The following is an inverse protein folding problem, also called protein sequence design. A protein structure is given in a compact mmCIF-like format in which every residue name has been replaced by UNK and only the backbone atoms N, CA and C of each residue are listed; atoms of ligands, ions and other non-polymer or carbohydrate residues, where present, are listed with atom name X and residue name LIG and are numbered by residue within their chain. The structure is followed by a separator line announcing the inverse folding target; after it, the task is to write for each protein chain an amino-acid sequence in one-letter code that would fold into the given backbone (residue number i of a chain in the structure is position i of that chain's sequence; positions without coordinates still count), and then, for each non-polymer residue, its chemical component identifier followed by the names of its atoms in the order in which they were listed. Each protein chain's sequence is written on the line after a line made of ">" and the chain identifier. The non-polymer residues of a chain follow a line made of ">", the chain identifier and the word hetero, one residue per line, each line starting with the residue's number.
data_IF_478139196523
#
_entry.id   IF_478139196523
#
_cell.length_a   1.000
_cell.length_b   1.000
_cell.length_c   1.000
_cell.angle_alpha   90.00
_cell.angle_beta   90.00
_cell.angle_gamma   90.00
#
_symmetry.space_group_name_H-M   'P 1'
#
loop_
_entity.id
_entity.type
_entity.pdbx_description
1 polymer ?
#
# COMPACT_ATOMS: atom_id res chain seq x y z
N UNK A 1 -18.49 17.03 8.39
CA UNK A 1 -18.59 15.69 7.79
C UNK A 1 -17.74 15.77 6.44
N UNK A 2 -17.68 16.79 5.11
CA UNK A 2 -17.52 16.70 4.17
C UNK A 2 -15.76 15.74 3.85
N UNK A 3 -14.88 16.02 4.87
CA UNK A 3 -13.47 15.61 4.88
C UNK A 3 -13.66 13.99 5.22
N UNK A 4 -14.56 13.38 5.84
CA UNK A 4 -14.78 11.50 6.02
C UNK A 4 -15.09 11.13 5.03
N UNK A 5 -16.11 11.87 4.11
CA UNK A 5 -16.90 10.99 2.66
C UNK A 5 -15.06 11.55 1.97
N UNK A 6 -14.47 12.54 2.14
CA UNK A 6 -13.41 12.21 0.58
C UNK A 6 -11.87 11.82 0.98
N UNK A 7 -12.03 10.87 2.50
CA UNK A 7 -11.37 9.85 2.35
C UNK A 7 -9.73 10.53 2.80
N UNK A 8 -9.24 11.31 3.28
CA UNK A 8 -8.24 12.28 3.95
C UNK A 8 -8.02 12.40 5.08
N UNK A 9 -6.64 12.69 5.69
CA UNK A 9 -6.06 12.96 7.23
C UNK A 9 -6.58 14.05 7.66
N UNK A 10 -6.79 14.43 8.99
CA UNK A 10 -7.36 15.80 9.56
C UNK A 10 -6.72 16.58 8.70
N UNK A 11 -5.37 16.85 8.03
CA UNK A 11 -4.78 17.98 7.57
C UNK A 11 -5.44 18.22 6.16
N UNK A 12 -6.59 16.91 5.82
CA UNK A 12 -6.46 17.77 4.53
C UNK A 12 -5.76 16.58 3.20
N UNK A 13 -4.48 16.44 3.96
CA UNK A 13 -3.60 15.49 2.99
C UNK A 13 -4.49 13.92 2.94
N UNK A 14 -3.57 13.46 1.46
CA UNK A 14 -4.17 11.91 1.19
C UNK A 14 -3.45 10.84 1.46
N UNK A 15 -3.93 10.01 1.97
CA UNK A 15 -3.32 8.95 2.86
C UNK A 15 -2.11 8.23 1.95
N UNK A 16 -1.19 7.62 2.82
CA UNK A 16 -0.20 6.81 2.70
C UNK A 16 -0.62 5.56 1.92
N UNK A 17 0.15 5.29 0.64
CA UNK A 17 -0.13 4.59 -0.07
C UNK A 17 0.72 2.97 0.41
N UNK A 18 0.05 1.85 0.86
CA UNK A 18 0.59 1.04 1.01
C UNK A 18 1.73 0.01 0.52
N UNK A 19 1.09 0.25 -0.81
CA UNK A 19 2.33 -0.45 -2.10
C UNK A 19 2.98 0.77 -3.19
N UNK A 20 3.77 0.54 -3.55
CA UNK A 20 4.52 0.99 -4.40
C UNK A 20 3.09 1.46 -5.34
N UNK A 21 3.09 2.70 -6.23
CA UNK A 21 2.52 2.60 -7.66
C UNK A 21 2.98 2.02 -9.12
N UNK A 22 4.62 1.77 -9.05
CA UNK A 22 4.86 0.80 -9.86
C UNK A 22 5.86 -0.07 -10.14
N UNK A 23 6.01 -1.24 -10.40
CA UNK A 23 7.25 -2.30 -10.62
C UNK A 23 7.95 -1.71 -11.75
N UNK A 24 9.04 -1.88 -11.39
CA UNK A 24 10.24 -1.94 -12.28
C UNK A 24 10.29 -3.27 -12.82
N UNK A 25 10.37 -3.18 -14.66
CA UNK A 25 10.73 -4.59 -14.73
C UNK A 25 11.94 -4.52 -15.46
N UNK A 26 12.55 -5.55 -15.76
CA UNK A 26 14.24 -6.05 -16.69
C UNK A 26 13.60 -6.23 -18.27
N UNK A 27 13.07 -5.20 -19.08
CA UNK A 27 12.26 -5.87 -20.71
C UNK A 27 14.12 -6.55 -20.99
N UNK A 28 14.96 -6.23 -21.39
CA UNK A 28 16.03 -6.33 -22.63
C UNK A 28 17.43 -5.99 -21.68
N UNK A 29 18.14 -6.58 -21.76
CA UNK A 29 19.85 -6.49 -21.75
C UNK A 29 20.25 -6.92 -22.99
N UNK A 30 21.48 -5.93 -23.42
CA UNK A 30 22.49 -6.47 -24.37
C UNK A 30 24.12 -6.64 -23.45
N UNK A 31 24.40 -7.52 -24.45
CA UNK A 31 26.05 -7.72 -23.68
C UNK A 31 27.15 -8.44 -24.40
N UNK A 32 28.07 -8.36 -24.16
CA UNK A 32 29.07 -9.03 -25.29
C UNK A 32 29.27 -10.67 -24.60
N UNK A 33 29.34 -11.54 -25.28
CA UNK A 33 29.85 -13.05 -24.70
C UNK A 33 30.28 -13.85 -25.89
N UNK A 34 31.51 -14.26 -25.59
CA UNK A 34 32.30 -14.94 -26.72
C UNK A 34 32.44 -14.32 -28.16
N UNK A 35 32.63 -13.07 -27.66
CA UNK A 35 33.10 -11.71 -29.24
C UNK A 35 31.90 -11.84 -29.69
N UNK A 36 30.21 -11.90 -29.71
CA UNK A 36 29.08 -12.34 -29.94
C UNK A 36 28.35 -11.61 -29.13
N UNK A 37 27.24 -9.94 -29.75
CA UNK A 37 26.49 -9.28 -29.22
C UNK A 37 25.04 -9.90 -28.58
N UNK A 38 24.58 -10.31 -27.40
CA UNK A 38 23.73 -11.24 -27.50
C UNK A 38 22.60 -10.26 -26.72
N UNK A 39 21.47 -10.28 -26.66
CA UNK A 39 20.04 -10.16 -26.39
C UNK A 39 19.19 -10.57 -25.84
N UNK A 40 19.15 -10.24 -24.05
CA UNK A 40 18.14 -11.17 -23.22
C UNK A 40 16.42 -10.60 -22.78
N UNK A 41 15.93 -10.90 -23.29
CA UNK A 41 14.15 -10.48 -22.78
C UNK A 41 14.15 -10.94 -22.02
N UNK A 42 13.01 -10.32 -20.71
CA UNK A 42 12.77 -10.76 -19.36
C UNK A 42 13.43 -10.76 -18.31
N UNK A 43 14.67 -10.82 -18.65
CA UNK A 43 15.85 -11.66 -17.85
C UNK A 43 15.72 -11.21 -16.58
N UNK A 44 16.52 -11.86 -15.68
CA UNK A 44 16.49 -12.12 -14.29
C UNK A 44 17.60 -12.16 -13.55
N UNK A 45 18.71 -11.71 -13.18
CA UNK A 45 20.03 -12.56 -12.71
C UNK A 45 20.12 -12.80 -11.04
N UNK A 46 20.98 -13.40 -10.51
CA UNK A 46 21.60 -13.49 -8.76
C UNK A 46 22.86 -12.86 -9.12
N UNK A 47 23.28 -13.34 -7.86
CA UNK A 47 24.81 -12.62 -8.14
C UNK A 47 26.19 -13.39 -9.44
N UNK A 48 25.71 -14.81 -9.86
CA UNK A 48 26.60 -14.85 -10.63
C UNK A 48 26.40 -15.54 -11.84
N UNK A 49 25.15 -15.26 -12.26
CA UNK A 49 24.14 -15.73 -13.47
C UNK A 49 23.17 -14.91 -13.82
N UNK A 50 23.13 -14.87 -15.21
CA UNK A 50 21.73 -13.86 -15.70
C UNK A 50 20.86 -14.68 -16.50
N UNK A 51 19.81 -14.87 -16.27
CA UNK A 51 19.06 -15.62 -17.56
C UNK A 51 17.71 -15.19 -17.64
N UNK A 52 17.59 -15.16 -18.99
CA UNK A 52 16.24 -14.93 -20.03
C UNK A 52 15.80 -15.22 -21.34
N UNK A 53 15.06 -14.79 -21.72
CA UNK A 53 15.00 -15.27 -23.01
C UNK A 53 15.94 -14.98 -24.55
N UNK A 54 17.13 -15.65 -24.45
CA UNK A 54 17.87 -14.97 -25.82
C UNK A 54 16.77 -14.53 -26.88
N UNK A 55 16.93 -13.41 -27.78
CA UNK A 55 15.85 -12.47 -28.46
C UNK A 55 16.34 -13.86 -29.99
N UNK A 56 18.17 -13.46 -30.25
CA UNK A 56 18.07 -14.64 -31.50
C UNK A 56 17.74 -16.29 -31.50
N UNK A 57 18.07 -16.56 -30.13
CA UNK A 57 17.68 -18.21 -30.14
C UNK A 57 16.66 -18.24 -30.18
N UNK A 58 15.44 -17.56 -29.47
CA UNK A 58 14.12 -17.54 -28.92
C UNK A 58 13.98 -18.81 -28.14
N UNK A 59 14.70 -19.17 -27.31
CA UNK A 59 15.12 -19.84 -26.34
C UNK A 59 15.47 -19.64 -24.71
N UNK A 60 15.29 -19.97 -24.01
CA UNK A 60 15.51 -19.66 -22.12
C UNK A 60 17.25 -20.44 -22.41
N UNK A 61 18.13 -19.11 -21.77
CA UNK A 61 19.08 -19.09 -21.88
C UNK A 61 19.89 -18.36 -20.57
N UNK A 62 20.84 -19.05 -20.04
CA UNK A 62 21.84 -18.78 -19.00
C UNK A 62 23.14 -18.44 -19.06
N UNK A 63 23.65 -17.40 -18.93
CA UNK A 63 24.94 -16.98 -19.07
C UNK A 63 25.77 -16.77 -17.87
N UNK A 64 27.13 -17.16 -17.48
CA UNK A 64 27.34 -16.70 -16.31
C UNK A 64 28.07 -14.98 -16.53
N UNK A 65 28.16 -13.87 -15.55
CA UNK A 65 28.50 -12.73 -15.19
C UNK A 65 30.16 -12.81 -15.34
N UNK A 66 30.53 -13.59 -14.92
CA UNK A 66 32.08 -13.81 -15.26
C UNK A 66 32.31 -13.85 -16.60
N UNK A 67 31.51 -14.49 -17.57
CA UNK A 67 31.93 -14.71 -18.78
C UNK A 67 31.50 -13.71 -19.49
N UNK A 68 30.76 -12.76 -19.22
CA UNK A 68 30.03 -11.20 -19.94
C UNK A 68 31.53 -10.31 -19.97
N UNK A 69 32.22 -10.36 -21.18
CA UNK A 69 33.15 -8.92 -21.40
C UNK A 69 32.48 -8.05 -21.13
N UNK A 70 31.42 -7.71 -21.60
CA UNK A 70 30.55 -5.99 -21.56
C UNK A 70 29.77 -5.82 -21.21
N UNK A 71 29.09 -5.58 -20.94
CA UNK A 71 27.32 -4.78 -20.70
C UNK A 71 27.39 -3.36 -21.70
N UNK A 72 26.20 -3.51 -22.75
CA UNK A 72 26.12 -2.71 -23.68
C UNK A 72 24.87 -1.51 -23.13
N UNK A 73 23.69 -2.50 -22.94
CA UNK A 73 22.59 -2.21 -22.51
C UNK A 73 21.74 -2.09 -21.68
N UNK A 74 21.25 -1.83 -20.78
CA UNK A 74 20.30 -2.48 -19.75
C UNK A 74 18.59 -1.68 -19.63
N UNK A 75 18.00 -2.07 -20.43
CA UNK A 75 16.42 -1.04 -20.55
C UNK A 75 15.84 -1.77 -19.32
N UNK A 76 14.83 -1.07 -18.90
CA UNK A 76 14.63 -1.26 -17.27
C UNK A 76 12.80 -0.10 -17.62
N UNK A 77 11.91 -0.53 -17.89
CA UNK A 77 10.36 -0.27 -17.41
C UNK A 77 9.78 0.30 -16.38
N UNK A 78 8.75 1.23 -16.27
CA UNK A 78 8.07 1.05 -15.15
C UNK A 78 6.66 0.77 -15.44
N UNK A 79 5.91 0.05 -15.05
CA UNK A 79 4.64 -0.34 -15.27
C UNK A 79 4.09 -0.16 -14.33
N UNK A 80 3.03 0.89 -14.20
CA UNK A 80 1.86 0.76 -13.40
C UNK A 80 1.43 0.03 -13.11
N UNK A 81 1.21 -0.05 -11.21
CA UNK A 81 0.72 -1.41 -10.58
C UNK A 81 -0.48 -0.51 -9.98
N UNK A 82 -0.82 0.46 -10.20
CA UNK A 82 -2.38 1.03 -9.89
C UNK A 82 -3.35 0.51 -10.80
N UNK A 83 -3.76 -0.51 -10.37
CA UNK A 83 -5.29 -0.82 -10.77
C UNK A 83 -6.81 0.50 -10.42
N UNK A 84 -7.14 0.95 -11.52
CA UNK A 84 -8.52 1.81 -11.18
C UNK A 84 -9.81 1.23 -10.30
N UNK A 85 -9.68 0.91 -9.42
CA UNK A 85 -10.45 0.93 -8.79
C UNK A 85 -11.35 1.97 -8.46
N UNK A 86 -12.78 1.86 -8.34
CA UNK A 86 -14.24 2.67 -7.68
C UNK A 86 -13.22 2.99 -6.69
N UNK A 87 -12.79 4.15 -6.20
CA UNK A 87 -12.47 3.98 -4.58
C UNK A 87 -13.78 4.67 -3.84
N UNK A 88 -14.51 2.99 -2.67
CA UNK A 88 -15.33 3.24 -2.38
C UNK A 88 -15.25 3.98 -0.75
N UNK A 89 -15.71 4.63 0.21
CA UNK A 89 -16.02 4.93 1.40
C UNK A 89 -15.05 3.91 2.12
N UNK A 90 -14.07 4.09 2.85
CA UNK A 90 -14.05 3.51 3.88
C UNK A 90 -15.18 2.79 5.21
N UNK A 91 -14.52 1.33 5.30
CA UNK A 91 -15.40 0.59 5.97
C UNK A 91 -17.00 0.57 5.47
N UNK A 92 -17.27 0.62 4.42
CA UNK A 92 -18.70 0.80 3.40
C UNK A 92 -19.17 -0.83 4.04
N UNK A 93 -18.27 -2.07 3.97
CA UNK A 93 -18.70 -3.19 4.50
C UNK A 93 -19.19 -2.97 5.73
N UNK A 94 -18.47 -2.74 6.72
CA UNK A 94 -18.47 -2.93 8.27
C UNK A 94 -20.00 -2.05 8.70
N UNK A 95 -20.27 -0.85 7.99
CA UNK A 95 -21.14 -0.23 8.34
C UNK A 95 -22.75 -0.89 7.82
N UNK A 96 -22.85 -2.26 7.28
CA UNK A 96 -23.89 -2.91 7.30
C UNK A 96 -24.22 -3.64 8.19
N UNK A 97 -25.89 -3.92 8.16
CA UNK A 97 -26.53 -5.00 9.25
C UNK A 97 -25.41 -5.96 9.68
N UNK A 98 -24.52 -6.70 8.37
CA UNK A 98 -24.53 -7.89 9.06
C UNK A 98 -23.26 -7.88 10.18
N UNK A 99 -22.60 -6.39 10.34
CA UNK A 99 -21.76 -6.30 11.13
C UNK A 99 -22.49 -5.53 12.63
N UNK A 100 -23.72 -5.10 12.94
CA UNK A 100 -24.52 -4.94 14.06
C UNK A 100 -25.24 -6.25 14.88
N UNK A 101 -25.24 -5.62 16.06
CA UNK A 101 -25.52 -6.81 16.80
C UNK A 101 -27.04 -6.08 17.99
N UNK A 102 -27.80 -6.54 17.87
CA UNK A 102 -28.73 -5.80 19.04
C UNK A 102 -29.03 -6.67 20.36
N UNK A 103 -28.91 -5.81 21.79
CA UNK A 103 -29.32 -6.17 22.58
C UNK A 103 -30.65 -5.66 23.35
N UNK A 104 -31.52 -6.73 24.07
CA UNK A 104 -32.55 -5.89 24.49
C UNK A 104 -32.81 -6.29 25.40
N UNK A 105 -33.64 -5.50 26.66
CA UNK A 105 -33.95 -5.48 27.44
C UNK A 105 -35.51 -4.74 27.96
N UNK A 106 -36.13 -5.01 28.60
CA UNK A 106 -37.37 -4.84 29.20
C UNK A 106 -37.24 -3.21 29.53
N UNK A 107 -36.40 -2.98 29.90
CA UNK A 107 -35.61 -1.44 29.57
C UNK A 107 -35.15 -0.74 29.25
N UNK A 108 -34.01 -1.10 27.75
CA UNK A 108 -33.54 -0.92 26.81
C UNK A 108 -32.79 -1.35 25.98
N UNK A 109 -32.91 -0.55 25.06
CA UNK A 109 -32.46 -1.73 23.67
C UNK A 109 -30.97 -0.89 23.21
N UNK A 110 -30.28 -1.48 22.54
CA UNK A 110 -28.53 -1.27 22.20
C UNK A 110 -28.41 -1.54 21.09
N UNK A 111 -27.98 -1.40 20.12
CA UNK A 111 -27.32 -1.56 18.77
C UNK A 111 -25.95 -1.50 19.01
N UNK A 112 -24.93 -2.59 18.77
CA UNK A 112 -23.35 -2.14 18.35
C UNK A 112 -23.31 -2.87 17.60
N UNK A 113 -21.77 -2.52 16.97
CA UNK A 113 -21.18 -3.10 16.15
C UNK A 113 -20.41 -4.48 16.92
N UNK A 114 -19.87 -5.83 16.33
CA UNK A 114 -19.40 -6.54 16.59
C UNK A 114 -17.45 -6.23 17.10
N UNK A 115 -17.04 -6.42 17.58
CA UNK A 115 -15.68 -6.36 17.87
C UNK A 115 -14.98 -7.01 16.98
N UNK A 116 -15.20 -7.67 15.78
CA UNK A 116 -14.29 -7.93 14.45
C UNK A 116 -14.81 -6.42 13.85
N UNK A 117 -15.56 -5.92 13.89
CA UNK A 117 -15.50 -4.44 12.67
C UNK A 117 -14.62 -3.29 13.51
N UNK A 118 -14.81 -3.12 15.08
CA UNK A 118 -14.18 -1.91 15.21
C UNK A 118 -12.83 -2.73 15.64
N UNK A 119 -12.41 -3.86 15.85
CA UNK A 119 -10.48 -4.50 15.95
C UNK A 119 -10.57 -3.69 14.02
N UNK A 120 -11.08 -3.80 13.05
CA UNK A 120 -10.79 -3.89 11.77
C UNK A 120 -10.72 -2.36 11.38
N UNK A 121 -11.71 -1.62 12.32
CA UNK A 121 -11.68 -0.06 12.28
C UNK A 121 -10.25 0.30 13.06
N UNK A 122 -10.01 0.14 14.41
CA UNK A 122 -8.92 0.39 15.05
C UNK A 122 -7.62 0.11 13.81
N UNK A 123 -7.58 -0.88 13.86
CA UNK A 123 -6.11 -1.20 13.07
C UNK A 123 -5.90 -0.10 11.77
N UNK A 124 -7.02 0.36 11.31
CA UNK A 124 -6.72 1.08 10.14
C UNK A 124 -6.73 2.42 10.52
N UNK A 125 -7.84 2.89 11.79
CA UNK A 125 -7.46 4.17 11.79
C UNK A 125 -6.27 4.67 12.91
N UNK A 126 -5.62 3.76 13.16
CA UNK A 126 -4.48 4.23 14.07
C UNK A 126 -3.12 3.79 13.44
N UNK A 127 -3.39 2.80 12.32
CA UNK A 127 -2.29 2.48 11.62
C UNK A 127 -1.21 1.03 12.50
N UNK A 128 -2.24 0.01 12.75
CA UNK A 128 -1.51 -0.96 14.05
C UNK A 128 -1.11 -1.75 13.24
N UNK A 129 -0.35 -3.18 13.41
CA UNK A 129 0.46 -3.97 12.47
C UNK A 129 -1.17 -5.59 12.90
N UNK A 130 -1.17 -5.97 12.31
CA UNK A 130 -2.50 -7.37 12.68
C UNK A 130 -1.57 -8.40 11.92
N UNK A 131 -2.02 -9.30 12.08
CA UNK A 131 -1.20 -10.74 12.09
C UNK A 131 -2.74 -11.76 11.80
N UNK A 132 -1.94 -12.07 10.33
CA UNK A 132 -3.01 -12.95 9.17
C UNK A 132 -2.26 -14.28 9.34
N UNK A 133 -2.55 -15.16 9.62
CA UNK A 133 -1.98 -16.46 9.51
C UNK A 133 -0.47 -16.41 10.46
N UNK A 134 0.31 -16.65 8.96
CA UNK A 134 2.12 -16.61 9.59
C UNK A 134 2.71 -15.38 8.69
N UNK A 135 1.54 -13.97 8.81
CA UNK A 135 2.14 -12.73 7.90
C UNK A 135 1.54 -11.99 8.84
N UNK A 136 2.81 -11.35 9.26
CA UNK A 136 2.11 -9.91 9.89
C UNK A 136 2.12 -8.92 8.89
N UNK A 137 0.98 -7.71 9.39
CA UNK A 137 1.20 -6.62 8.11
C UNK A 137 0.55 -5.58 8.92
N UNK A 138 1.78 -4.31 8.48
CA UNK A 138 1.85 -3.14 8.88
C UNK A 138 0.83 -1.86 8.05
N UNK A 139 0.07 -1.52 8.63
CA UNK A 139 -1.35 -0.68 7.52
C UNK A 139 -0.58 0.54 7.89
N UNK A 140 -0.63 0.97 6.90
CA UNK A 140 -0.54 2.99 7.10
C UNK A 140 -1.71 3.63 7.54
N UNK A 141 -1.72 3.94 8.63
CA UNK A 141 -2.45 5.32 9.61
C UNK A 141 -3.64 5.63 8.47
N UNK A 142 -4.84 5.72 8.68
CA UNK A 142 -5.89 6.74 7.73
C UNK A 142 -6.93 6.95 8.80
N UNK A 143 -6.28 8.08 9.17
CA UNK A 143 -7.38 8.91 10.37
C UNK A 143 -8.46 9.68 9.74
N UNK A 144 -9.66 8.53 10.06
CA UNK A 144 -11.15 9.59 9.58
C UNK A 144 -11.85 10.20 10.02
N UNK A 145 -11.34 9.95 12.10
CA UNK A 145 -11.56 10.76 13.40
C UNK A 145 -10.49 11.72 13.62
N UNK A 146 -10.75 12.20 14.45
CA UNK A 146 -9.79 13.14 15.03
C UNK A 146 -9.79 14.77 14.66
N UNK A 147 -9.24 15.57 15.35
CA UNK A 147 -9.60 17.50 14.90
C UNK A 147 -8.22 17.35 14.04
N UNK A 148 -9.00 18.39 13.43
CA UNK A 148 -7.87 19.17 12.49
C UNK A 148 -6.94 19.84 13.11
N UNK A 149 -6.21 20.30 12.43
CA UNK A 149 -5.19 21.05 13.10
C UNK A 149 -5.18 22.47 13.75
N UNK A 150 -6.60 23.17 13.04
CA UNK A 150 -7.40 24.59 13.04
C UNK A 150 -7.71 24.28 14.36
N UNK A 151 -8.78 22.92 14.59
CA UNK A 151 -9.44 22.65 15.49
C UNK A 151 -9.01 22.10 16.88
N UNK A 152 -7.73 21.94 16.47
CA UNK A 152 -6.85 21.42 17.63
C UNK A 152 -6.20 22.99 18.37
N UNK A 153 -5.41 24.19 17.76
CA UNK A 153 -5.24 25.34 17.97
C UNK A 153 -6.35 26.22 18.41
N UNK A 154 -8.06 25.78 17.75
CA UNK A 154 -8.97 26.82 18.73
C UNK A 154 -8.97 26.11 20.03
N UNK A 155 -8.94 24.89 20.27
CA UNK A 155 -9.07 24.07 21.38
C UNK A 155 -8.00 24.39 22.31
N UNK A 156 -6.65 24.83 22.12
CA UNK A 156 -5.56 25.40 22.83
C UNK A 156 -5.96 26.63 23.32
N UNK A 157 -6.22 27.88 22.60
CA UNK A 157 -7.03 28.89 22.66
C UNK A 157 -7.78 28.84 23.81
N UNK A 158 -8.54 28.59 23.72
CA UNK A 158 -9.99 28.34 24.40
C UNK A 158 -9.74 27.98 26.33
N UNK A 159 -8.32 26.97 26.09
CA UNK A 159 -8.15 26.65 27.35
C UNK A 159 -7.09 27.67 28.06
N UNK A 160 -6.65 28.17 27.22
CA UNK A 160 -5.34 29.38 27.42
C UNK A 160 -5.95 30.37 28.19
N UNK A 161 -6.95 30.98 27.33
CA UNK A 161 -8.38 31.82 27.64
C UNK A 161 -8.86 31.82 29.30
N UNK A 162 -9.35 30.51 29.47
CA UNK A 162 -9.88 29.65 30.63
C UNK A 162 -8.87 30.34 31.60
N UNK A 163 -7.62 29.54 31.56
CA UNK A 163 -6.58 29.37 32.47
C UNK A 163 -5.89 31.00 32.74
N UNK A 164 -5.83 31.86 31.77
CA UNK A 164 -5.61 33.27 32.07
C UNK A 164 -6.35 34.20 32.77
N UNK A 165 -7.59 33.77 32.89
CA UNK A 165 -8.85 34.55 33.60
C UNK A 165 -8.82 34.08 35.47
#
# INVERSE_FOLDING_TARGET
>A
IKRIQQQKNPDGSAYTKRKASFVTVQREIQFMWRGQKRTLRNWRGNSKTITGQDADKKSQRSFRKSDIQRYISVKKDKISTERKTKQTRMFKKLATARFLRMYNSDKEAVIYFLPSAGNIAGVHQFGLTERIGRAQITYPSRQLLGLTPQEVTHIENQIIDFLTR
#
